data_IF_908455579773
#
_entry.id   IF_908455579773
#
_cell.length_a   1.000
_cell.length_b   1.000
_cell.length_c   1.000
_cell.angle_alpha   90.00
_cell.angle_beta   90.00
_cell.angle_gamma   90.00
#
_symmetry.space_group_name_H-M   'P 1'
#
loop_
_entity.id
_entity.type
_entity.pdbx_description
1 polymer ?
#
# COMPACT_ATOMS: atom_id res chain seq x y z
N UNK A 1 -16.53 4.25 6.48
CA UNK A 1 -14.81 4.48 6.41
C UNK A 1 -15.06 4.57 4.77
N UNK A 2 -14.63 5.38 4.08
CA UNK A 2 -14.09 5.21 2.47
C UNK A 2 -12.75 4.83 2.54
N UNK A 3 -12.32 4.28 1.07
CA UNK A 3 -10.38 4.18 1.06
C UNK A 3 -10.14 5.74 1.32
N UNK A 4 -10.58 6.38 0.80
CA UNK A 4 -10.47 8.08 1.19
C UNK A 4 -9.84 8.80 2.43
N UNK A 5 -10.64 8.03 2.87
CA UNK A 5 -10.51 8.54 4.93
C UNK A 5 -9.49 7.64 5.16
N UNK A 6 -9.73 6.17 4.62
CA UNK A 6 -7.83 5.70 4.46
C UNK A 6 -7.05 6.01 4.81
N UNK A 7 -6.62 6.38 3.85
CA UNK A 7 -5.59 7.33 2.68
C UNK A 7 -5.58 8.55 3.60
N UNK A 8 -6.44 9.15 3.73
CA UNK A 8 -6.34 10.64 4.58
C UNK A 8 -6.17 10.70 6.26
N UNK A 9 -6.74 9.43 6.62
CA UNK A 9 -5.78 8.96 8.23
C UNK A 9 -4.73 8.73 8.19
N UNK A 10 -3.95 7.88 7.52
CA UNK A 10 -2.78 7.12 7.32
C UNK A 10 -1.51 7.84 6.72
N UNK A 11 -1.87 8.69 6.08
CA UNK A 11 -0.54 9.39 4.84
C UNK A 11 0.45 9.72 5.60
N UNK A 12 0.58 10.42 7.10
CA UNK A 12 1.55 10.65 7.64
C UNK A 12 2.62 9.46 8.32
N UNK A 13 1.78 8.53 8.90
CA UNK A 13 2.63 7.44 9.16
C UNK A 13 2.41 5.53 8.03
N UNK A 14 3.60 5.74 8.25
CA UNK A 14 3.39 4.00 7.21
C UNK A 14 2.35 3.17 8.50
N UNK A 15 1.79 3.19 7.88
CA UNK A 15 0.51 2.08 8.58
C UNK A 15 -0.13 1.06 7.77
N UNK A 16 -0.56 0.26 8.80
CA UNK A 16 -2.04 -0.72 8.53
C UNK A 16 -3.34 -0.70 9.54
N UNK A 17 -4.29 -1.19 8.88
CA UNK A 17 -5.68 -0.73 9.02
C UNK A 17 -6.32 -1.93 8.65
N UNK A 18 -7.35 -2.35 9.30
CA UNK A 18 -8.33 -3.21 8.90
C UNK A 18 -9.83 -2.37 8.87
N UNK A 19 -10.46 -2.85 7.66
CA UNK A 19 -11.43 -1.64 7.51
C UNK A 19 -12.52 -1.59 6.86
N UNK A 20 -13.66 -2.01 6.30
CA UNK A 20 -14.58 -2.82 5.72
C UNK A 20 -14.38 -4.43 5.19
N UNK A 21 -13.37 -4.97 5.78
CA UNK A 21 -12.92 -6.50 5.47
C UNK A 21 -11.71 -6.81 4.67
N UNK A 22 -11.39 -5.05 4.52
CA UNK A 22 -10.07 -4.84 3.80
C UNK A 22 -8.78 -4.51 4.64
N UNK A 23 -7.24 -5.24 4.41
CA UNK A 23 -6.40 -4.71 5.10
C UNK A 23 -5.43 -4.06 4.05
N UNK A 24 -5.50 -2.44 4.53
CA UNK A 24 -4.68 -2.01 3.90
C UNK A 24 -3.52 -1.68 4.84
N UNK A 25 -2.17 -1.54 3.75
CA UNK A 25 -1.21 -1.33 4.07
C UNK A 25 -0.39 -0.51 3.30
N UNK A 26 0.19 0.94 4.02
CA UNK A 26 0.26 1.93 3.12
C UNK A 26 1.60 2.38 3.79
N UNK A 27 2.50 2.70 2.91
CA UNK A 27 3.78 2.97 3.02
C UNK A 27 4.24 4.23 2.23
N UNK A 28 5.45 5.00 3.15
CA UNK A 28 5.49 6.42 2.45
C UNK A 28 6.85 6.29 2.16
N UNK A 29 7.47 6.53 1.05
CA UNK A 29 8.70 6.70 0.33
C UNK A 29 9.40 7.90 0.15
N UNK A 30 10.69 8.20 0.51
CA UNK A 30 11.05 9.37 -0.02
C UNK A 30 12.24 9.37 -1.32
N UNK A 31 12.44 8.04 -1.03
CA UNK A 31 13.65 7.86 -2.43
C UNK A 31 12.98 6.71 -2.73
N UNK A 32 13.04 6.46 -4.60
CA UNK A 32 12.22 5.49 -5.09
C UNK A 32 12.89 3.89 -4.98
N UNK A 33 12.07 3.08 -4.87
CA UNK A 33 12.38 1.96 -4.25
C UNK A 33 11.75 0.71 -5.26
N UNK A 34 12.37 -0.07 -6.24
CA UNK A 34 11.60 -0.87 -6.86
C UNK A 34 11.54 -2.25 -6.56
N UNK A 35 12.03 -2.07 -5.09
CA UNK A 35 12.02 -3.19 -4.23
C UNK A 35 10.41 -3.27 -3.40
N UNK A 36 9.72 -2.34 -3.42
CA UNK A 36 8.37 -2.28 -2.30
C UNK A 36 7.31 -3.24 -2.99
N UNK A 37 6.74 -4.25 -4.21
CA UNK A 37 6.04 -5.30 -3.74
C UNK A 37 6.10 -5.96 -2.61
N UNK A 38 8.23 -6.68 -2.68
CA UNK A 38 8.67 -7.60 -1.81
C UNK A 38 8.46 -6.83 -0.42
N UNK A 39 8.56 -5.94 -0.04
CA UNK A 39 8.53 -5.56 0.83
C UNK A 39 7.23 -5.23 1.83
N UNK A 40 6.26 -4.75 0.82
CA UNK A 40 4.60 -4.98 1.28
C UNK A 40 4.47 -6.51 1.22
N UNK A 41 4.66 -7.37 0.88
CA UNK A 41 4.38 -8.92 0.74
C UNK A 41 5.00 -9.65 2.07
N UNK A 42 5.97 -9.24 2.37
CA UNK A 42 6.81 -9.69 4.13
C UNK A 42 5.82 -8.59 4.68
N UNK A 43 5.68 -7.79 4.90
CA UNK A 43 4.79 -6.92 5.73
C UNK A 43 3.35 -7.56 5.91
N UNK A 44 2.56 -7.87 4.87
CA UNK A 44 1.30 -8.36 5.27
C UNK A 44 1.74 -9.89 5.90
N UNK A 45 2.52 -10.45 4.98
CA UNK A 45 2.44 -12.09 6.13
C UNK A 45 2.35 -11.28 7.37
N UNK A 46 3.34 -10.52 7.89
CA UNK A 46 3.57 -10.24 9.46
C UNK A 46 2.29 -10.10 9.84
N UNK A 47 1.05 -9.24 9.41
CA UNK A 47 0.14 -8.65 9.64
C UNK A 47 -1.38 -9.82 10.11
N UNK A 48 -0.88 -10.90 8.77
CA UNK A 48 -1.91 -11.58 8.86
C UNK A 48 -1.45 -12.85 9.72
N UNK A 49 -0.04 -13.59 10.15
CA UNK A 49 0.10 -13.98 11.25
C UNK A 49 -0.66 -13.89 12.96
N UNK A 50 -0.42 -11.94 12.43
CA UNK A 50 -0.78 -11.48 14.12
C UNK A 50 -2.55 -11.49 13.57
N UNK A 51 -2.91 -11.18 13.01
CA UNK A 51 -4.55 -11.30 12.45
C UNK A 51 -5.20 -13.10 13.12
N UNK A 52 -4.61 -13.87 12.79
CA UNK A 52 -4.75 -15.27 12.77
C UNK A 52 -4.62 -15.63 14.81
N UNK A 53 -3.36 -15.09 14.83
CA UNK A 53 -3.43 -15.54 16.33
C UNK A 53 -4.36 -14.33 17.16
N UNK A 54 -4.76 -13.21 16.72
CA UNK A 54 -5.54 -12.02 17.64
C UNK A 54 -7.30 -12.99 17.59
N UNK A 55 -7.25 -13.44 16.26
CA UNK A 55 -8.89 -14.21 16.22
C UNK A 55 -9.02 -15.47 16.57
N UNK A 56 -7.74 -16.31 16.82
CA UNK A 56 -7.90 -17.16 17.36
C UNK A 56 -8.30 -18.37 16.39
N UNK A 57 -7.86 -18.33 15.06
CA UNK A 57 -8.08 -19.17 13.78
C UNK A 57 -7.04 -20.31 13.35
N UNK A 58 -7.46 -21.20 13.27
CA UNK A 58 -7.53 -22.41 13.31
C UNK A 58 -7.28 -23.10 11.65
N UNK A 59 -5.87 -22.66 11.15
CA UNK A 59 -6.37 -22.92 9.31
C UNK A 59 -6.06 -24.59 8.88
N UNK A 60 -6.61 -24.85 10.17
CA UNK A 60 -6.23 -27.00 9.77
C UNK A 60 -7.91 -27.51 9.74
N UNK A 61 -8.46 -26.08 9.95
CA UNK A 61 -9.73 -27.16 9.73
C UNK A 61 -10.67 -27.34 8.50
N UNK A 62 -11.49 -28.16 8.21
CA UNK A 62 -11.93 -27.58 6.66
C UNK A 62 -12.65 -27.01 6.43
N UNK A 63 -13.46 -25.78 7.38
CA UNK A 63 -14.06 -24.85 6.79
C UNK A 63 -13.04 -23.57 6.15
N UNK A 64 -13.36 -23.33 5.33
CA UNK A 64 -12.55 -22.12 4.41
C UNK A 64 -13.02 -21.17 5.38
N UNK A 65 -11.64 -20.36 6.03
CA UNK A 65 -11.12 -19.19 7.02
C UNK A 65 -10.98 -18.04 5.67
N UNK A 66 -12.00 -17.19 6.34
CA UNK A 66 -12.24 -15.94 5.22
C UNK A 66 -11.11 -14.85 6.25
N UNK A 67 -10.39 -14.15 5.30
CA UNK A 67 -9.37 -13.05 5.69
C UNK A 67 -9.23 -11.69 5.22
N UNK A 68 -9.07 -10.42 5.88
CA UNK A 68 -9.34 -9.30 5.10
C UNK A 68 -8.88 -9.51 3.62
N UNK A 69 -9.28 -8.90 2.86
CA UNK A 69 -8.60 -8.57 1.17
C UNK A 69 -7.30 -7.84 1.59
N UNK A 70 -6.28 -8.07 1.20
CA UNK A 70 -5.10 -7.04 1.48
C UNK A 70 -4.94 -5.96 0.38
N UNK A 71 -4.63 -5.00 0.93
CA UNK A 71 -4.28 -3.83 -0.45
C UNK A 71 -3.05 -3.14 0.28
N UNK A 72 -2.00 -2.85 -0.49
CA UNK A 72 -0.85 -2.49 -0.69
C UNK A 72 -0.86 -1.10 -1.61
N UNK A 73 -0.48 0.36 -0.78
CA UNK A 73 -0.02 1.44 -1.51
C UNK A 73 1.17 1.76 -1.05
N UNK A 74 1.63 2.68 -1.78
CA UNK A 74 3.08 3.17 -1.37
C UNK A 74 3.07 5.10 -1.72
N UNK A 75 2.67 5.98 -1.15
CA UNK A 75 2.85 7.38 -1.07
C UNK A 75 4.31 7.65 -1.76
N UNK A 76 4.44 8.20 -3.02
CA UNK A 76 6.07 8.41 -2.95
C UNK A 76 6.66 10.02 -2.91
N UNK A 77 7.26 10.56 -2.46
CA UNK A 77 7.52 11.91 -2.61
C UNK A 77 8.52 12.58 -2.62
N UNK A 78 9.94 11.41 -3.48
CA UNK A 78 10.52 11.80 -4.11
C UNK A 78 11.09 12.89 -5.21
N UNK A 79 11.90 12.86 -5.40
CA UNK A 79 13.07 14.28 -6.50
C UNK A 79 12.69 13.58 -7.86
N UNK A 80 12.61 11.91 -8.04
CA UNK A 80 12.70 10.87 -9.27
C UNK A 80 11.49 11.69 -9.92
N UNK A 81 11.66 11.87 -11.38
CA UNK A 81 9.84 12.18 -11.85
C UNK A 81 9.69 10.82 -12.22
N UNK A 82 8.28 10.66 -11.76
CA UNK A 82 7.45 9.02 -11.31
C UNK A 82 6.43 9.80 -11.82
N UNK A 83 5.22 8.81 -12.89
CA UNK A 83 4.05 8.76 -12.47
C UNK A 83 3.08 9.31 -11.67
N UNK A 84 2.13 9.65 -11.86
CA UNK A 84 1.21 10.09 -10.74
C UNK A 84 0.58 8.45 -9.89
N UNK A 85 0.51 7.40 -10.95
CA UNK A 85 -0.12 6.34 -10.34
C UNK A 85 0.86 5.17 -11.14
N UNK A 86 1.58 3.81 -10.46
CA UNK A 86 2.28 3.59 -11.00
C UNK A 86 1.99 1.95 -10.37
N UNK A 87 1.84 0.73 -10.95
CA UNK A 87 1.95 -0.54 -10.43
C UNK A 87 2.78 -1.67 -11.05
N UNK A 88 3.36 -1.36 -9.41
CA UNK A 88 4.75 -2.32 -9.28
C UNK A 88 4.36 -4.05 -8.62
N UNK A 89 4.47 -5.16 -10.14
CA UNK A 89 4.44 -6.65 -9.82
C UNK A 89 5.62 -7.19 -8.80
N UNK A 90 5.14 -7.68 -8.05
CA UNK A 90 6.27 -9.02 -7.12
C UNK A 90 6.50 -10.24 -8.42
N UNK A 91 6.30 -10.27 -9.63
CA UNK A 91 6.34 -11.08 -10.42
C UNK A 91 7.96 -10.49 -11.38
N UNK A 92 8.14 -9.50 -10.69
CA UNK A 92 9.15 -9.06 -11.73
C UNK A 92 10.61 -8.82 -11.34
N UNK A 93 10.11 -9.43 -9.70
CA UNK A 93 11.67 -9.98 -8.90
C UNK A 93 11.67 -11.50 -8.84
N UNK A 94 10.93 -12.01 -9.68
CA UNK A 94 11.13 -14.04 -10.01
C UNK A 94 12.03 -13.84 -10.73
N UNK A 95 13.24 -15.27 -10.17
CA UNK A 95 14.30 -15.11 -10.96
C UNK A 95 14.11 -16.27 -12.28
N UNK A 96 12.89 -16.72 -12.08
CA UNK A 96 12.01 -17.59 -13.30
C UNK A 96 10.62 -16.69 -13.63
N UNK A 97 10.21 -16.77 -14.85
CA UNK A 97 9.21 -15.70 -15.23
C UNK A 97 8.50 -16.64 -14.88
N UNK A 98 7.19 -16.33 -14.62
CA UNK A 98 5.79 -17.36 -14.48
C UNK A 98 4.54 -16.91 -15.66
N UNK A 99 3.75 -17.64 -15.88
CA UNK A 99 2.51 -17.55 -16.62
C UNK A 99 1.33 -16.58 -15.99
N UNK A 100 0.75 -16.08 -16.89
CA UNK A 100 -0.58 -14.91 -16.06
C UNK A 100 -1.53 -16.17 -15.62
N UNK A 101 -1.63 -15.64 -14.20
CA UNK A 101 -2.66 -16.89 -13.79
C UNK A 101 -1.85 -16.96 -12.76
N UNK A 102 -0.59 -17.29 -12.48
CA UNK A 102 0.24 -17.42 -11.44
C UNK A 102 0.15 -16.73 -10.32
N UNK A 103 0.76 -16.89 -9.08
CA UNK A 103 1.08 -15.84 -8.33
C UNK A 103 1.29 -14.47 -8.29
N UNK A 104 0.54 -13.23 -8.07
CA UNK A 104 1.02 -11.91 -8.00
C UNK A 104 0.38 -11.13 -6.60
N UNK A 105 1.53 -10.13 -6.29
CA UNK A 105 1.21 -9.11 -5.56
C UNK A 105 1.88 -7.87 -5.63
N UNK A 106 0.75 -7.10 -6.03
CA UNK A 106 1.24 -5.66 -6.41
C UNK A 106 1.21 -4.67 -5.41
N UNK A 107 2.05 -3.57 -5.84
CA UNK A 107 2.16 -2.30 -4.91
C UNK A 107 1.95 -0.98 -5.89
N UNK A 108 0.47 -0.67 -5.46
CA UNK A 108 0.45 0.33 -6.03
C UNK A 108 0.90 1.62 -5.38
N UNK A 109 1.95 2.88 -6.35
CA UNK A 109 2.63 3.83 -6.39
C UNK A 109 1.78 5.41 -6.80
N UNK A 110 1.09 5.48 -5.35
CA UNK A 110 0.67 7.10 -5.92
C UNK A 110 1.75 8.57 -5.48
N UNK A 111 1.87 8.80 -6.71
CA UNK A 111 3.03 9.95 -6.29
C UNK A 111 2.57 11.34 -5.67
N UNK A 112 2.69 11.79 -4.97
CA UNK A 112 1.94 12.67 -3.90
C UNK A 112 2.78 13.74 -3.70
N UNK A 113 3.90 14.24 -4.74
CA UNK A 113 4.30 15.31 -4.68
C UNK A 113 3.35 16.91 -5.12
N UNK A 114 3.71 17.90 -5.25
CA UNK A 114 2.67 18.79 -5.19
C UNK A 114 1.98 18.83 -6.97
N UNK A 115 1.61 18.53 -7.14
CA UNK A 115 0.67 18.66 -8.45
C UNK A 115 0.17 17.36 -9.17
N UNK A 116 0.87 16.57 -8.35
CA UNK A 116 0.43 15.07 -8.75
C UNK A 116 -1.09 14.91 -8.19
N UNK A 117 -1.76 13.82 -8.67
CA UNK A 117 -3.22 13.07 -7.84
C UNK A 117 -4.17 14.28 -7.62
N UNK A 118 -4.52 15.10 -8.08
CA UNK A 118 -5.20 16.23 -7.69
C UNK A 118 -6.45 16.27 -7.30
N UNK A 119 -6.93 14.95 -7.78
CA UNK A 119 -8.45 15.03 -7.81
C UNK A 119 -8.63 14.05 -6.20
N UNK A 120 -7.39 13.00 -5.98
CA UNK A 120 -7.64 13.02 -4.41
C UNK A 120 -6.87 13.72 -3.84
N UNK A 121 -6.09 14.53 -3.72
CA UNK A 121 -5.39 15.82 -2.81
C UNK A 121 -6.83 16.58 -2.29
N UNK A 122 -7.07 16.98 -3.84
CA UNK A 122 -8.64 17.96 -3.62
C UNK A 122 -9.70 17.81 -2.87
N UNK A 123 -10.07 16.04 -2.77
CA UNK A 123 -11.30 15.64 -1.83
C UNK A 123 -10.41 16.01 -0.19
N UNK A 124 -9.36 15.80 -0.34
CA UNK A 124 -8.86 16.08 1.08
C UNK A 124 -7.67 16.85 1.28
N UNK A 125 -8.34 18.16 1.66
CA UNK A 125 -7.49 19.38 1.30
C UNK A 125 -6.18 19.26 2.66
N UNK A 126 -6.14 18.74 3.55
CA UNK A 126 -5.42 18.05 4.31
C UNK A 126 -3.67 17.09 3.74
N UNK A 127 -4.52 16.55 2.96
CA UNK A 127 -3.69 15.73 2.02
C UNK A 127 -2.56 16.47 0.92
N UNK A 128 -3.04 17.64 0.37
CA UNK A 128 -2.51 18.46 -0.78
C UNK A 128 -1.53 19.71 0.52
N UNK A 129 -2.01 20.11 1.62
CA UNK A 129 -1.47 20.63 2.43
C UNK A 129 0.01 20.01 3.02
N UNK A 130 -0.34 18.45 2.93
CA UNK A 130 0.62 17.76 3.50
C UNK A 130 1.45 17.24 2.04
N UNK A 131 1.31 17.74 1.30
CA UNK A 131 2.30 17.35 -0.01
C UNK A 131 3.11 18.63 -0.20
N UNK A 132 2.54 19.83 0.23
CA UNK A 132 3.18 21.16 0.11
C UNK A 132 4.18 20.83 0.65
N UNK A 133 3.74 20.86 2.59
CA UNK A 133 4.63 20.65 3.22
C UNK A 133 6.23 20.16 2.84
N UNK A 134 5.82 18.85 2.49
CA UNK A 134 6.88 17.62 2.45
C UNK A 134 7.69 18.14 1.16
N UNK A 135 7.09 18.73 0.11
CA UNK A 135 7.86 19.33 -1.57
C UNK A 135 9.11 20.37 -0.52
N UNK A 136 8.55 21.14 0.60
CA UNK A 136 9.45 22.24 0.94
C UNK A 136 10.68 21.75 1.65
N UNK A 137 10.64 20.62 2.19
CA UNK A 137 11.98 20.06 3.01
C UNK A 137 12.45 19.08 2.04
N UNK A 138 12.28 19.18 0.82
CA UNK A 138 12.78 17.97 -0.02
C UNK A 138 14.20 18.64 -0.22
#
# INVERSE_FOLDING_TARGET
YTLDDVFYMNMKNDVSCIIDNRMALMEHQSTWNPNMPFRGFRYAGELYNKYVVENDLDLNRRKLIMIPTPQYYVFYNGNEKRPEREILKLSDAFKVPVGEGCFEWTATVLNINYGCNKELMEKCSILEGYAIMVAKHQ
#
